data_IF_331579758739
#
_entry.id   IF_331579758739
#
_cell.length_a   1.000
_cell.length_b   1.000
_cell.length_c   1.000
_cell.angle_alpha   90.00
_cell.angle_beta   90.00
_cell.angle_gamma   90.00
#
_symmetry.space_group_name_H-M   'P 1'
#
loop_
_entity.id
_entity.type
_entity.pdbx_description
1 polymer ?
#
# COMPACT_ATOMS: atom_id res chain seq x y z
N UNK A 1 -15.79 -4.78 6.42
CA UNK A 1 -14.88 -4.47 6.00
C UNK A 1 -13.50 -5.20 7.32
N UNK A 2 -13.54 -4.53 8.80
CA UNK A 2 -12.69 -4.41 9.48
C UNK A 2 -12.66 -5.90 9.97
N UNK A 3 -14.33 -6.20 10.60
CA UNK A 3 -15.00 -7.88 11.15
C UNK A 3 -14.71 -9.14 10.36
N UNK A 4 -13.90 -8.38 8.91
CA UNK A 4 -13.83 -9.64 7.98
C UNK A 4 -12.60 -10.35 8.52
N UNK A 5 -11.50 -9.21 8.78
CA UNK A 5 -10.13 -9.74 9.03
C UNK A 5 -10.14 -9.56 10.62
N UNK A 6 -10.67 -9.68 11.70
CA UNK A 6 -10.98 -9.59 13.18
C UNK A 6 -10.28 -8.39 13.43
N UNK A 7 -10.61 -7.13 12.72
CA UNK A 7 -10.00 -5.90 13.26
C UNK A 7 -11.22 -4.81 13.76
N UNK A 8 -12.82 -5.81 14.09
CA UNK A 8 -13.71 -4.68 14.71
C UNK A 8 -13.26 -3.86 15.72
N UNK A 9 -12.35 -4.69 16.52
CA UNK A 9 -11.54 -3.65 18.18
C UNK A 9 -11.13 -2.00 17.76
N UNK A 10 -10.27 -2.29 16.43
CA UNK A 10 -9.66 -1.34 16.39
C UNK A 10 -10.53 -0.19 15.38
N UNK A 11 -11.26 -0.14 14.66
CA UNK A 11 -12.74 0.62 14.46
C UNK A 11 -13.48 1.15 15.35
N UNK A 12 -13.49 0.46 17.16
CA UNK A 12 -14.31 0.77 17.83
C UNK A 12 -12.93 2.35 18.15
N UNK A 13 -12.30 1.64 18.26
CA UNK A 13 -11.18 2.72 18.56
C UNK A 13 -10.65 3.66 18.04
N UNK A 14 -10.95 3.77 16.54
CA UNK A 14 -11.03 4.82 15.90
C UNK A 14 -12.01 5.19 16.02
N UNK A 15 -12.81 4.86 16.34
CA UNK A 15 -14.20 5.78 16.33
C UNK A 15 -14.50 6.74 17.53
N UNK A 16 -13.73 6.24 18.87
CA UNK A 16 -13.91 7.06 20.11
C UNK A 16 -12.59 7.73 19.67
N UNK A 17 -11.52 8.11 18.92
CA UNK A 17 -10.06 8.68 18.76
C UNK A 17 -11.04 10.21 17.83
N UNK A 18 -11.86 9.32 17.18
CA UNK A 18 -12.80 10.81 15.97
C UNK A 18 -13.03 11.55 16.64
N UNK A 19 -13.92 10.92 17.59
CA UNK A 19 -15.27 12.07 18.55
C UNK A 19 -14.16 12.81 19.36
N UNK A 20 -13.03 12.30 19.77
CA UNK A 20 -11.83 13.26 20.51
C UNK A 20 -11.63 14.16 20.31
N UNK A 21 -11.44 14.32 18.73
CA UNK A 21 -10.46 14.95 17.64
C UNK A 21 -8.86 14.46 18.02
N UNK A 22 -8.58 12.77 18.43
CA UNK A 22 -7.24 12.57 18.52
C UNK A 22 -6.76 12.04 16.98
N UNK A 23 -7.29 12.43 15.89
CA UNK A 23 -6.92 11.87 14.85
C UNK A 23 -5.87 11.89 14.21
N UNK A 24 -4.91 12.62 14.44
CA UNK A 24 -3.05 12.50 14.65
C UNK A 24 -2.47 11.04 15.26
N UNK A 25 -2.78 10.71 16.25
CA UNK A 25 -2.83 9.40 16.98
C UNK A 25 -3.78 8.50 16.15
N UNK A 26 -4.37 8.29 15.29
CA UNK A 26 -5.05 7.04 14.55
C UNK A 26 -4.13 5.85 14.14
N UNK A 27 -3.42 6.73 13.30
CA UNK A 27 -2.00 5.74 12.63
C UNK A 27 -1.24 4.52 13.23
N UNK A 28 -1.41 4.77 14.52
CA UNK A 28 -0.53 4.20 15.58
C UNK A 28 -1.47 2.79 16.14
N UNK A 29 -2.16 2.89 15.84
CA UNK A 29 -3.38 2.10 15.80
C UNK A 29 -3.02 0.64 14.33
N UNK A 30 -2.58 0.72 13.17
CA UNK A 30 -2.38 0.12 12.37
C UNK A 30 -1.07 -0.70 12.46
N UNK A 31 -0.76 -1.64 13.03
CA UNK A 31 -0.12 -3.12 13.05
C UNK A 31 0.82 -3.10 11.53
N UNK A 32 1.44 -3.58 11.16
CA UNK A 32 2.43 -4.57 9.90
C UNK A 32 1.70 -5.15 9.42
N UNK A 33 0.57 -6.25 9.66
CA UNK A 33 -0.53 -7.31 9.71
C UNK A 33 -1.12 -6.32 8.58
N UNK A 34 -1.51 -5.13 9.54
CA UNK A 34 -2.90 -4.23 8.74
C UNK A 34 -2.40 -3.88 7.57
N UNK A 35 -1.12 -3.09 7.63
CA UNK A 35 -0.66 -2.48 6.05
C UNK A 35 -0.14 -3.29 5.54
N UNK A 36 0.11 -4.39 5.59
CA UNK A 36 0.41 -5.59 4.54
C UNK A 36 -0.80 -6.30 3.76
N UNK A 37 -1.65 -5.49 4.77
CA UNK A 37 -3.03 -6.64 3.93
C UNK A 37 -3.96 -5.64 2.88
N UNK A 38 -3.13 -3.91 2.75
CA UNK A 38 -4.09 -3.33 1.99
C UNK A 38 -3.08 -2.78 1.07
N UNK A 39 -1.62 -2.62 1.55
CA UNK A 39 -0.55 -1.85 0.74
C UNK A 39 0.98 -2.66 0.24
N UNK A 40 1.01 -2.64 -1.00
CA UNK A 40 2.66 -2.51 -1.49
C UNK A 40 3.30 -2.24 -0.13
N UNK A 41 4.35 -3.27 0.40
CA UNK A 41 4.99 -2.76 1.31
C UNK A 41 6.33 -3.28 0.63
N UNK A 42 7.98 -2.68 0.48
CA UNK A 42 8.42 -2.95 0.04
C UNK A 42 10.07 -1.96 -0.05
N UNK A 43 11.18 -2.42 -0.31
CA UNK A 43 12.28 -1.56 -0.57
C UNK A 43 12.40 -1.45 -2.06
N UNK A 44 12.20 0.05 -2.50
CA UNK A 44 12.63 0.58 -3.51
C UNK A 44 12.65 -0.34 -5.03
N UNK A 45 13.26 -0.75 -4.74
CA UNK A 45 14.18 -1.96 -5.73
C UNK A 45 13.25 -2.99 -6.20
N UNK A 46 12.59 -3.81 -5.43
CA UNK A 46 11.36 -4.20 -5.21
C UNK A 46 10.13 -4.35 -5.63
N UNK A 47 9.77 -2.74 -5.25
CA UNK A 47 7.93 -2.57 -5.59
C UNK A 47 7.76 -2.98 -6.76
N UNK A 48 8.33 -2.76 -8.01
CA UNK A 48 7.81 -3.29 -8.97
C UNK A 48 7.14 -5.10 -8.88
N UNK A 49 8.24 -5.93 -8.38
CA UNK A 49 7.91 -7.18 -8.19
C UNK A 49 6.55 -7.27 -7.00
N UNK A 50 6.74 -6.36 -6.23
CA UNK A 50 5.64 -7.08 -5.11
C UNK A 50 4.16 -5.65 -5.82
N UNK A 51 4.31 -4.84 -6.75
CA UNK A 51 2.83 -4.44 -7.04
C UNK A 51 2.62 -5.62 -7.78
N UNK A 52 3.68 -6.17 -8.86
CA UNK A 52 3.25 -7.13 -10.07
C UNK A 52 2.06 -8.62 -9.39
N UNK A 53 3.35 -8.97 -8.06
CA UNK A 53 2.73 -10.39 -7.36
C UNK A 53 1.52 -9.75 -7.17
N UNK A 54 1.10 -8.55 -6.74
CA UNK A 54 0.03 -8.63 -5.78
C UNK A 54 -2.05 -8.34 -7.01
N UNK A 55 -0.70 -8.18 -7.86
CA UNK A 55 -2.31 -7.26 -9.03
C UNK A 55 -2.55 -7.60 -10.49
N UNK A 56 -1.32 -8.79 -10.69
CA UNK A 56 -1.30 -9.42 -11.86
C UNK A 56 -2.39 -10.02 -11.82
N UNK A 57 -3.07 -9.63 -13.28
CA UNK A 57 -4.43 -10.62 -13.71
C UNK A 57 -5.72 -9.73 -13.08
N UNK A 58 -5.58 -9.34 -12.05
CA UNK A 58 -6.16 -8.37 -11.35
C UNK A 58 -6.70 -6.86 -11.83
N UNK A 59 -5.45 -6.23 -12.01
CA UNK A 59 -5.69 -4.66 -12.45
C UNK A 59 -4.59 -4.52 -13.56
N UNK A 60 -4.88 -3.70 -14.94
CA UNK A 60 -4.04 -3.45 -15.78
C UNK A 60 -3.80 -1.67 -15.59
N UNK A 61 -3.89 -1.15 -14.17
CA UNK A 61 -3.75 0.04 -13.93
C UNK A 61 -3.34 0.48 -12.17
N UNK A 62 -2.38 1.23 -11.91
CA UNK A 62 -1.99 1.40 -10.94
C UNK A 62 -2.31 2.80 -10.61
N UNK A 63 -2.62 3.85 -9.88
CA UNK A 63 -2.41 5.34 -9.93
C UNK A 63 -1.55 5.44 -8.14
N UNK A 64 -0.35 6.06 -7.98
CA UNK A 64 0.48 6.36 -6.90
C UNK A 64 -0.17 7.52 -6.02
N UNK A 65 -0.42 7.29 -4.83
CA UNK A 65 -0.68 8.74 -4.15
C UNK A 65 0.78 8.76 -3.47
N UNK A 66 1.16 10.07 -3.74
CA UNK A 66 2.47 10.77 -3.08
C UNK A 66 2.00 11.68 -2.41
N UNK A 67 1.85 11.78 -0.58
CA UNK A 67 1.43 12.78 0.02
C UNK A 67 2.81 13.26 0.12
N UNK A 68 3.63 13.38 -0.15
CA UNK A 68 5.43 13.83 -0.12
C UNK A 68 5.97 14.01 -1.49
N UNK A 69 7.09 15.06 -1.66
CA UNK A 69 8.04 14.75 -2.50
C UNK A 69 8.50 13.87 -2.71
N UNK A 70 8.88 12.98 -3.99
CA UNK A 70 9.81 11.97 -4.56
C UNK A 70 10.85 12.46 -6.21
N UNK A 71 11.26 11.85 -5.99
CA UNK A 71 12.67 11.72 -7.19
C UNK A 71 12.16 11.29 -8.59
N UNK A 72 12.12 11.40 -9.40
CA UNK A 72 11.64 11.19 -10.81
C UNK A 72 12.37 10.00 -10.96
N UNK A 73 13.18 9.47 -10.59
CA UNK A 73 14.56 8.56 -10.85
C UNK A 73 13.79 7.32 -10.32
N UNK A 74 13.34 7.23 -9.05
CA UNK A 74 12.25 6.57 -8.39
C UNK A 74 10.97 5.76 -8.89
N UNK A 75 10.29 6.76 -9.90
CA UNK A 75 8.85 6.55 -10.46
C UNK A 75 9.55 5.78 -11.75
N UNK A 76 10.63 6.28 -12.34
CA UNK A 76 11.51 5.43 -13.66
C UNK A 76 11.58 4.25 -13.67
N UNK A 77 11.94 4.40 -12.36
CA UNK A 77 12.87 2.80 -11.93
C UNK A 77 11.74 1.77 -11.99
N UNK A 78 10.94 1.88 -11.09
CA UNK A 78 9.64 1.34 -10.71
C UNK A 78 8.64 0.80 -12.03
N UNK A 79 8.32 1.94 -13.02
CA UNK A 79 7.78 1.67 -14.05
C UNK A 79 8.00 0.86 -15.14
N UNK A 80 9.39 1.05 -15.13
CA UNK A 80 10.29 0.49 -16.43
C UNK A 80 10.53 -1.31 -15.55
N UNK A 81 10.48 -1.80 -14.58
CA UNK A 81 9.93 -2.81 -13.74
C UNK A 81 9.19 -3.28 -14.02
N UNK A 82 7.48 -2.96 -14.10
CA UNK A 82 6.30 -3.45 -14.25
C UNK A 82 6.23 -3.92 -15.72
N UNK A 83 6.18 -2.44 -16.49
CA UNK A 83 6.88 -2.51 -18.22
C UNK A 83 7.68 -4.19 -18.34
N UNK A 84 8.53 -4.07 -18.01
CA UNK A 84 9.38 -5.42 -18.47
C UNK A 84 9.05 -6.88 -17.93
N UNK A 85 8.10 -6.98 -16.94
CA UNK A 85 6.99 -7.57 -16.50
C UNK A 85 5.57 -7.95 -17.50
N UNK A 86 5.30 -7.21 -18.14
CA UNK A 86 4.26 -7.15 -18.88
C UNK A 86 4.96 -7.46 -20.42
N UNK A 87 5.81 -7.71 -20.58
CA UNK A 87 6.45 -8.03 -22.13
C UNK A 87 7.32 -9.31 -21.99
N UNK A 88 6.72 -9.84 -20.67
CA UNK A 88 7.48 -11.42 -20.73
C UNK A 88 8.69 -11.61 -20.02
N UNK A 89 9.17 -10.29 -19.50
CA UNK A 89 10.44 -10.69 -18.58
C UNK A 89 10.50 -10.67 -17.30
N UNK A 90 10.80 -11.54 -16.89
CA UNK A 90 10.42 -11.55 -15.45
C UNK A 90 11.24 -10.05 -14.78
N UNK A 91 11.04 -9.35 -13.46
CA UNK A 91 10.74 -8.39 -12.76
C UNK A 91 11.86 -8.75 -11.80
#
# INVERSE_FOLDING_TARGET
>A
MFDHHGWGHVHEKWTDMAQRGETAAMGNLVDDEMLHTFAVVAEPEHVASAIVERYAGLSDRASVMTPYATVQDLWDSIGAGIRAYRNGIPA
#
